data_IF_367035652924
#
_entry.id   IF_367035652924
#
_cell.length_a   1.000
_cell.length_b   1.000
_cell.length_c   1.000
_cell.angle_alpha   90.00
_cell.angle_beta   90.00
_cell.angle_gamma   90.00
#
_symmetry.space_group_name_H-M   'P 1'
#
loop_
_entity.id
_entity.type
_entity.pdbx_description
1 polymer ?
#
# COMPACT_ATOMS: atom_id res chain seq x y z
N UNK A 1 -11.95 5.12 33.79
CA UNK A 1 -12.70 6.20 33.85
C UNK A 1 -12.91 7.34 32.97
N UNK A 2 -12.59 7.47 31.44
CA UNK A 2 -12.21 8.55 31.20
C UNK A 2 -12.32 8.45 29.48
N UNK A 3 -12.90 7.72 28.59
CA UNK A 3 -13.34 7.49 27.57
C UNK A 3 -14.80 7.44 27.29
N UNK A 4 -15.54 8.70 27.81
CA UNK A 4 -16.74 9.55 27.53
C UNK A 4 -16.68 10.46 26.35
N UNK A 5 -15.95 10.94 26.09
CA UNK A 5 -15.42 11.82 25.37
C UNK A 5 -15.30 11.91 24.22
N UNK A 6 -16.77 11.92 23.19
CA UNK A 6 -16.55 11.99 22.10
C UNK A 6 -15.83 12.74 21.47
N UNK A 7 -14.96 12.43 21.00
CA UNK A 7 -14.14 13.34 19.52
C UNK A 7 -15.27 14.28 19.51
N UNK A 8 -15.16 15.06 19.80
CA UNK A 8 -16.15 16.77 19.16
C UNK A 8 -14.78 17.05 18.02
N UNK A 9 -14.77 17.07 16.91
CA UNK A 9 -13.87 16.93 15.77
C UNK A 9 -13.51 18.51 15.89
N UNK A 10 -14.41 19.36 16.11
CA UNK A 10 -14.45 21.15 15.88
C UNK A 10 -13.70 21.88 17.00
N UNK A 11 -13.08 21.19 18.03
CA UNK A 11 -12.55 21.48 19.04
C UNK A 11 -11.26 21.04 19.67
N UNK A 12 -10.73 19.97 18.55
CA UNK A 12 -9.87 19.24 18.60
C UNK A 12 -8.81 20.07 18.82
N UNK A 13 -7.25 19.89 19.55
CA UNK A 13 -6.21 20.74 19.65
C UNK A 13 -5.14 19.99 18.66
N UNK A 14 -4.93 20.56 17.86
CA UNK A 14 -3.22 20.40 16.69
C UNK A 14 -2.54 19.14 17.87
N UNK A 15 -2.16 19.30 18.60
CA UNK A 15 -1.45 18.40 19.57
C UNK A 15 -2.15 16.83 19.95
N UNK A 16 -4.04 17.23 20.05
CA UNK A 16 -4.42 15.57 20.34
C UNK A 16 -4.79 15.14 18.95
N UNK A 17 -4.85 15.84 17.79
CA UNK A 17 -5.02 14.87 16.59
C UNK A 17 -3.72 14.65 16.55
N UNK A 18 -2.62 14.90 16.60
CA UNK A 18 -1.02 14.31 16.21
C UNK A 18 -1.35 12.99 17.52
N UNK A 19 -1.10 13.41 18.57
CA UNK A 19 -1.23 12.07 19.62
C UNK A 19 -1.91 10.60 19.06
N UNK A 20 -3.66 11.26 19.15
CA UNK A 20 -4.27 10.35 18.07
C UNK A 20 -3.30 9.37 16.87
N UNK A 21 -3.25 10.32 15.88
CA UNK A 21 -2.56 9.46 14.59
C UNK A 21 -1.38 8.83 15.23
N UNK A 22 -0.43 9.37 15.98
CA UNK A 22 0.52 8.53 16.18
C UNK A 22 0.14 7.34 17.03
N UNK A 23 -0.72 7.23 17.70
CA UNK A 23 -0.98 5.82 18.59
C UNK A 23 -2.02 4.81 17.46
N UNK A 24 -2.39 5.72 16.34
CA UNK A 24 -2.99 4.91 15.13
C UNK A 24 -1.90 3.71 14.81
N UNK A 25 -1.05 4.67 14.30
CA UNK A 25 0.03 3.98 13.49
C UNK A 25 0.58 3.28 14.45
N UNK A 26 1.24 3.37 15.85
CA UNK A 26 1.82 2.58 16.77
C UNK A 26 1.10 1.56 16.66
N UNK A 27 -0.35 1.37 16.61
CA UNK A 27 -1.05 0.20 16.60
C UNK A 27 -1.08 -0.72 15.47
N UNK A 28 -0.65 0.26 14.67
CA UNK A 28 -0.65 -0.19 13.04
C UNK A 28 0.97 -0.88 12.86
N UNK A 29 1.75 -1.28 13.84
CA UNK A 29 3.17 -1.40 13.82
C UNK A 29 4.48 -0.56 13.73
N UNK A 30 4.09 0.60 13.17
CA UNK A 30 4.60 1.54 13.12
C UNK A 30 5.85 1.84 13.97
N UNK A 31 7.18 2.59 14.11
CA UNK A 31 7.91 3.27 14.67
C UNK A 31 7.60 4.46 14.35
N UNK A 32 6.97 5.74 15.62
CA UNK A 32 6.30 6.87 15.21
C UNK A 32 7.99 7.67 15.98
N UNK A 33 8.19 8.60 14.76
CA UNK A 33 9.09 10.12 15.18
C UNK A 33 7.87 10.95 15.07
N UNK A 34 7.65 11.84 16.29
CA UNK A 34 6.75 13.09 16.70
C UNK A 34 7.49 14.41 16.55
N UNK A 35 6.83 15.48 15.75
CA UNK A 35 7.76 16.46 15.65
C UNK A 35 9.16 16.22 14.94
N UNK A 36 9.21 15.63 13.89
CA UNK A 36 10.46 15.38 12.90
C UNK A 36 11.18 16.58 12.56
N UNK A 37 12.07 17.25 12.55
CA UNK A 37 12.66 18.21 12.55
C UNK A 37 13.96 17.74 10.77
N UNK A 38 13.56 18.53 9.63
CA UNK A 38 14.50 18.31 8.84
C UNK A 38 14.81 19.70 8.06
N UNK A 39 16.50 19.90 7.81
CA UNK A 39 17.06 21.52 7.37
C UNK A 39 16.02 21.98 7.12
N UNK A 40 14.69 21.97 6.47
CA UNK A 40 13.83 23.07 5.87
C UNK A 40 12.55 23.33 6.38
N UNK A 41 12.18 21.76 6.68
CA UNK A 41 10.78 21.60 7.44
C UNK A 41 10.17 20.49 8.53
N UNK A 42 9.39 21.21 9.34
CA UNK A 42 9.13 20.24 10.49
C UNK A 42 7.68 19.28 10.53
N UNK A 43 7.86 18.47 10.40
CA UNK A 43 7.02 17.50 10.25
C UNK A 43 6.32 16.94 11.25
N UNK A 44 4.91 16.59 11.27
CA UNK A 44 4.29 16.53 12.42
C UNK A 44 4.56 15.03 12.81
N UNK A 45 4.29 13.96 11.74
CA UNK A 45 4.59 12.41 12.53
C UNK A 45 5.49 11.84 11.49
N UNK A 46 6.62 11.32 11.05
CA UNK A 46 7.14 10.66 10.48
C UNK A 46 7.12 9.50 11.20
N UNK A 47 6.75 8.02 10.03
CA UNK A 47 6.71 6.58 11.08
C UNK A 47 7.63 5.69 10.14
N UNK A 48 8.23 4.64 10.39
CA UNK A 48 8.78 3.92 9.72
C UNK A 48 8.57 2.59 10.25
N UNK A 49 7.86 1.30 9.22
CA UNK A 49 7.10 0.12 9.69
C UNK A 49 8.50 -0.69 8.75
N UNK A 50 9.01 -1.48 9.70
CA UNK A 50 10.41 -2.58 9.51
C UNK A 50 9.84 -3.26 8.99
N UNK A 51 10.47 -3.80 7.76
CA UNK A 51 10.09 -5.23 6.84
C UNK A 51 11.87 -6.05 6.19
N UNK A 52 11.11 -6.95 6.70
CA UNK A 52 12.78 -7.98 5.83
C UNK A 52 13.13 -7.83 4.71
N UNK A 53 12.55 -6.86 3.57
CA UNK A 53 12.59 -6.51 2.72
C UNK A 53 13.00 -5.06 2.53
N UNK A 54 13.10 -4.01 3.49
CA UNK A 54 13.16 -2.84 3.56
C UNK A 54 12.49 -1.96 4.53
N UNK A 55 12.93 -0.74 5.06
CA UNK A 55 12.15 -0.19 5.60
C UNK A 55 11.18 0.51 5.25
N UNK A 56 10.03 1.26 5.13
CA UNK A 56 8.71 1.48 4.58
C UNK A 56 8.42 3.00 5.79
N UNK A 57 9.03 4.34 5.48
CA UNK A 57 8.97 5.48 5.51
C UNK A 57 7.60 5.86 5.01
N UNK A 58 6.91 6.19 5.93
CA UNK A 58 5.30 7.14 5.96
C UNK A 58 5.76 8.78 6.32
N UNK A 59 5.31 10.09 5.81
CA UNK A 59 5.44 10.99 6.63
C UNK A 59 3.59 11.47 6.44
N UNK A 60 3.29 11.56 8.06
CA UNK A 60 2.45 12.62 7.63
C UNK A 60 2.08 13.58 8.64
N UNK A 61 1.10 14.77 7.87
CA UNK A 61 1.18 16.27 8.59
C UNK A 61 -0.33 16.15 8.81
N UNK A 62 -0.65 17.04 10.06
CA UNK A 62 -1.90 16.97 11.18
C UNK A 62 -2.35 18.36 10.88
N UNK A 63 -3.08 18.77 9.59
CA UNK A 63 -4.00 20.59 9.91
C UNK A 63 -5.00 20.17 10.56
N UNK A 64 -4.95 21.26 11.28
CA UNK A 64 -6.25 21.77 12.03
C UNK A 64 -6.72 22.93 11.92
N UNK A 65 -7.68 22.69 11.12
CA UNK A 65 -8.50 23.72 10.16
C UNK A 65 -9.98 23.93 10.82
N UNK A 66 -10.71 25.15 11.37
CA UNK A 66 -11.81 25.26 11.29
C UNK A 66 -12.86 24.33 10.07
N UNK A 67 -14.09 24.15 10.24
CA UNK A 67 -14.83 24.01 8.92
C UNK A 67 -15.37 24.75 7.97
N UNK A 68 -14.88 25.94 8.02
CA UNK A 68 -14.85 27.38 7.20
C UNK A 68 -13.88 27.63 6.14
N UNK A 69 -12.66 26.74 6.42
CA UNK A 69 -11.70 26.51 6.02
C UNK A 69 -10.86 25.32 5.10
N UNK A 70 -11.14 25.52 4.15
CA UNK A 70 -10.16 23.99 3.29
C UNK A 70 -9.09 23.75 3.07
N UNK A 71 -8.42 22.76 3.39
CA UNK A 71 -6.84 22.41 2.56
C UNK A 71 -6.96 22.61 0.95
N UNK A 72 -5.59 22.96 0.72
CA UNK A 72 -5.56 23.99 -0.45
C UNK A 72 -4.57 22.80 -1.27
N UNK A 73 -4.16 22.95 -2.52
CA UNK A 73 -3.20 22.45 -3.48
C UNK A 73 -1.59 22.74 -2.85
N UNK A 74 -1.47 23.82 -1.64
CA UNK A 74 -0.02 24.05 -1.68
C UNK A 74 0.35 23.12 -0.39
N UNK A 75 -0.38 22.71 0.15
CA UNK A 75 0.10 21.73 1.77
C UNK A 75 0.24 20.77 1.35
N UNK A 76 -0.71 20.09 -0.04
CA UNK A 76 -0.56 18.39 -0.66
C UNK A 76 1.19 18.26 -1.65
N UNK A 77 1.47 19.75 -2.16
CA UNK A 77 2.41 20.05 -3.17
C UNK A 77 4.02 19.83 -2.18
N UNK A 78 3.59 21.03 -0.78
CA UNK A 78 4.64 20.61 0.23
C UNK A 78 5.03 19.58 1.13
N UNK A 79 3.86 18.77 1.20
CA UNK A 79 4.16 17.36 1.37
C UNK A 79 4.72 16.15 0.49
N UNK A 80 4.28 16.72 -0.71
CA UNK A 80 5.28 15.83 -1.43
C UNK A 80 6.69 15.92 -1.99
N UNK A 81 6.96 17.07 -1.57
CA UNK A 81 8.31 17.99 -1.62
C UNK A 81 9.31 17.13 -0.28
N UNK A 82 8.41 17.40 0.61
CA UNK A 82 9.10 16.49 1.54
C UNK A 82 8.69 15.50 1.98
N UNK A 83 8.00 14.44 1.34
CA UNK A 83 7.99 12.45 1.23
C UNK A 83 9.23 12.49 0.46
N UNK A 84 9.45 12.97 -0.71
CA UNK A 84 10.79 12.89 -1.83
C UNK A 84 11.77 13.41 -1.28
N UNK A 85 12.29 14.27 -0.34
CA UNK A 85 13.14 14.59 0.48
C UNK A 85 13.67 13.28 1.40
N UNK A 86 13.21 12.82 2.45
CA UNK A 86 12.76 11.98 3.50
C UNK A 86 13.00 10.55 2.25
N UNK A 87 12.22 10.21 1.20
CA UNK A 87 12.66 8.80 0.94
C UNK A 87 11.32 8.20 0.99
N UNK A 88 10.69 8.97 1.53
CA UNK A 88 9.32 8.30 2.50
C UNK A 88 8.03 7.23 1.15
N UNK A 89 7.84 5.97 1.33
CA UNK A 89 7.27 5.82 0.45
C UNK A 89 6.01 5.96 0.24
N UNK A 90 5.14 6.54 1.45
CA UNK A 90 3.68 7.11 1.33
C UNK A 90 3.85 8.71 2.05
N UNK A 91 2.79 9.41 1.59
CA UNK A 91 2.08 10.84 2.18
C UNK A 91 0.99 10.25 2.64
N UNK A 92 0.33 10.75 3.62
CA UNK A 92 -0.42 10.91 4.76
C UNK A 92 -1.01 12.09 5.15
N UNK A 93 -2.29 12.96 4.76
CA UNK A 93 -2.92 14.23 5.17
C UNK A 93 -4.06 13.74 5.85
N UNK A 94 -3.71 14.64 7.12
CA UNK A 94 -4.94 14.89 8.02
C UNK A 94 -5.38 16.13 8.31
N UNK A 95 -6.77 16.29 8.42
CA UNK A 95 -7.28 17.32 8.71
C UNK A 95 -8.87 17.21 9.21
N UNK A 96 -8.98 18.61 10.23
CA UNK A 96 -10.19 18.15 10.85
C UNK A 96 -11.28 18.90 10.65
N UNK A 97 -11.43 19.33 8.76
CA UNK A 97 -11.74 20.30 7.81
C UNK A 97 -12.07 19.17 6.90
N UNK A 98 -11.84 19.77 5.78
CA UNK A 98 -12.46 19.15 4.23
C UNK A 98 -11.05 19.93 3.42
N UNK A 99 -11.18 18.59 2.29
CA UNK A 99 -9.72 19.50 1.03
C UNK A 99 -11.11 19.77 0.04
N UNK A 100 -10.24 21.12 -0.08
CA UNK A 100 -10.53 21.66 -1.49
C UNK A 100 -10.74 20.01 -3.12
N UNK A 101 -11.57 20.20 -4.08
CA UNK A 101 -11.67 19.37 -5.19
C UNK A 101 -10.03 19.15 -5.98
N UNK A 102 -9.95 20.30 -5.89
CA UNK A 102 -8.25 20.53 -6.49
C UNK A 102 -7.61 19.89 -5.83
N UNK A 103 -7.09 19.41 -4.51
CA UNK A 103 -6.43 19.02 -3.63
C UNK A 103 -6.47 17.72 -3.71
N UNK A 104 -8.14 17.31 -3.61
CA UNK A 104 -8.39 15.58 -4.05
C UNK A 104 -7.68 14.88 -4.95
N UNK A 105 -8.30 15.62 -6.12
CA UNK A 105 -8.39 15.22 -7.63
C UNK A 105 -6.16 15.03 -7.72
N UNK A 106 -5.80 15.75 -6.70
CA UNK A 106 -4.15 16.24 -7.19
C UNK A 106 -3.79 14.63 -6.16
N UNK A 107 -4.33 14.13 -4.92
CA UNK A 107 -3.88 13.47 -4.01
C UNK A 107 -3.95 11.88 -4.62
N UNK A 108 -5.20 11.63 -5.69
CA UNK A 108 -5.31 10.80 -6.29
C UNK A 108 -4.37 10.22 -7.29
N UNK A 109 -3.91 11.41 -7.76
CA UNK A 109 -2.92 10.59 -9.27
C UNK A 109 -1.42 10.94 -8.38
N UNK A 110 -0.79 11.31 -6.92
CA UNK A 110 0.02 11.14 -6.27
C UNK A 110 0.71 9.85 -5.71
N UNK A 111 -0.21 9.13 -5.32
CA UNK A 111 -0.32 8.20 -3.99
C UNK A 111 -0.46 9.11 -2.47
N UNK A 112 -1.28 9.89 -2.44
CA UNK A 112 -1.12 11.13 -1.45
C UNK A 112 -2.72 10.41 -0.74
N UNK A 113 -2.37 9.48 0.30
CA UNK A 113 -3.65 9.71 1.13
C UNK A 113 -3.98 10.75 2.08
N UNK A 114 -5.51 11.15 1.57
CA UNK A 114 -6.23 12.26 2.61
C UNK A 114 -7.10 12.04 3.42
N UNK A 115 -7.02 12.25 4.33
CA UNK A 115 -8.31 12.22 5.80
C UNK A 115 -8.91 13.09 6.03
N UNK A 116 -10.22 13.44 5.41
CA UNK A 116 -10.72 14.43 6.49
C UNK A 116 -11.75 14.71 7.19
N UNK A 117 -12.37 15.31 7.99
CA UNK A 117 -13.12 15.19 8.80
C UNK A 117 -14.25 13.72 9.29
N UNK A 118 -14.94 13.47 7.82
CA UNK A 118 -15.59 12.12 8.27
C UNK A 118 -14.79 10.97 8.15
N UNK A 119 -13.57 11.34 7.29
CA UNK A 119 -12.43 9.88 7.19
C UNK A 119 -12.28 10.02 8.79
N UNK A 120 -11.48 10.91 9.32
CA UNK A 120 -11.44 11.01 11.14
C UNK A 120 -11.86 10.11 11.97
N UNK A 121 -13.45 10.70 11.86
CA UNK A 121 -14.88 10.17 12.36
C UNK A 121 -14.65 8.78 12.53
N UNK A 122 -14.70 8.50 11.28
CA UNK A 122 -14.63 7.02 10.65
C UNK A 122 -13.18 6.39 10.85
N UNK A 123 -11.96 6.19 11.53
CA UNK A 123 -10.92 6.30 11.97
C UNK A 123 -11.05 5.90 13.46
N UNK A 124 -11.96 7.08 14.15
CA UNK A 124 -11.51 7.00 15.74
C UNK A 124 -12.73 5.90 15.78
N UNK A 125 -13.90 5.61 15.34
CA UNK A 125 -14.98 4.68 15.45
C UNK A 125 -14.25 3.60 15.36
N UNK A 126 -13.47 2.96 14.69
CA UNK A 126 -12.81 1.73 14.29
C UNK A 126 -11.61 1.46 14.98
N UNK A 127 -11.05 2.43 15.37
CA UNK A 127 -10.13 2.20 16.44
C UNK A 127 -10.88 2.21 17.81
N UNK A 128 -11.41 2.63 18.13
CA UNK A 128 -12.58 2.37 19.55
C UNK A 128 -12.87 1.16 19.77
N UNK A 129 -13.77 0.34 18.74
CA UNK A 129 -14.27 -0.66 18.32
C UNK A 129 -13.22 -1.54 18.37
N UNK A 130 -11.94 -1.40 18.00
CA UNK A 130 -10.78 -2.57 17.78
C UNK A 130 -10.12 -2.78 19.22
N UNK A 131 -10.54 -1.95 20.33
CA UNK A 131 -10.00 -1.88 21.74
C UNK A 131 -10.63 -2.89 22.37
N UNK A 132 -12.43 -2.58 22.43
CA UNK A 132 -12.93 -3.41 23.27
C UNK A 132 -12.71 -5.22 22.78
N UNK A 133 -12.12 -5.51 21.85
CA UNK A 133 -12.32 -6.91 21.32
C UNK A 133 -10.71 -7.11 21.77
N UNK A 134 -9.34 -6.36 22.42
CA UNK A 134 -8.51 -6.74 23.04
C UNK A 134 -8.36 -5.86 24.66
N UNK A 135 -9.38 -5.97 25.41
CA UNK A 135 -9.49 -5.64 26.66
C UNK A 135 -8.91 -6.71 28.06
N UNK A 136 -7.91 -7.15 27.79
CA UNK A 136 -7.63 -8.24 28.43
C UNK A 136 -5.67 -8.08 28.93
N UNK A 137 -5.32 -7.04 28.28
CA UNK A 137 -4.02 -6.68 28.46
C UNK A 137 -3.82 -5.29 29.68
N UNK A 138 -3.23 -5.51 30.68
CA UNK A 138 -2.97 -4.46 31.81
C UNK A 138 -2.27 -3.47 31.33
N UNK A 139 -2.64 -1.97 31.14
CA UNK A 139 -1.32 -1.08 31.16
C UNK A 139 -1.00 -0.90 32.63
N UNK A 140 0.34 -0.86 32.71
CA UNK A 140 1.12 -0.27 34.14
C UNK A 140 1.15 1.21 33.46
N UNK A 141 0.05 1.74 34.84
CA UNK A 141 -0.12 3.26 34.51
C UNK A 141 1.24 3.47 35.19
N UNK A 142 2.38 4.80 34.59
CA UNK A 142 3.68 4.98 35.30
C UNK A 142 3.34 6.03 35.50
N UNK A 143 2.99 7.32 36.47
CA UNK A 143 3.02 8.54 37.22
C UNK A 143 4.12 9.01 37.21
N UNK A 144 3.77 10.74 36.90
CA UNK A 144 4.66 11.93 36.51
C UNK A 144 6.26 11.41 37.53
N UNK A 145 6.56 11.60 36.74
CA UNK A 145 8.44 11.84 37.24
C UNK A 145 8.85 13.27 36.50
N UNK A 146 9.27 14.11 37.18
CA UNK A 146 10.57 15.25 36.85
C UNK A 146 11.96 14.79 36.50
N UNK A 147 12.72 14.74 35.38
CA UNK A 147 13.78 14.23 35.02
C UNK A 147 14.19 14.61 33.78
N UNK A 148 15.00 15.45 33.93
CA UNK A 148 16.13 15.77 32.59
C UNK A 148 16.14 14.84 31.22
N UNK A 149 16.16 15.59 30.09
CA UNK A 149 16.35 14.50 28.67
C UNK A 149 17.68 13.85 29.18
N UNK A 150 17.43 12.45 28.48
CA UNK A 150 18.96 12.03 27.71
C UNK A 150 19.38 11.93 26.30
N UNK A 151 20.25 12.36 25.70
CA UNK A 151 20.79 12.21 24.81
C UNK A 151 20.58 11.94 23.48
N UNK A 152 20.38 12.74 22.10
CA UNK A 152 20.28 12.76 20.58
C UNK A 152 21.41 12.04 20.64
N UNK A 153 21.06 10.43 20.03
CA UNK A 153 21.87 9.96 19.15
C UNK A 153 21.62 10.70 17.67
N UNK A 154 22.63 11.45 17.39
CA UNK A 154 22.64 12.13 16.07
C UNK A 154 22.95 10.74 14.54
N UNK A 155 21.73 10.52 13.83
CA UNK A 155 22.30 10.04 12.75
C UNK A 155 22.45 9.89 11.58
N UNK A 156 24.23 10.31 11.31
CA UNK A 156 24.54 10.94 10.28
C UNK A 156 24.89 9.25 9.24
N UNK A 157 24.27 9.79 7.76
CA UNK A 157 24.65 8.86 7.12
C UNK A 157 26.07 9.12 6.51
N UNK A 158 26.48 8.10 5.60
CA UNK A 158 28.08 8.08 5.24
C UNK A 158 27.99 8.60 3.75
N UNK A 159 28.35 9.92 3.74
CA UNK A 159 29.04 10.09 2.23
C UNK A 159 30.29 9.83 1.41
N UNK A 160 29.59 9.04 0.47
CA UNK A 160 30.32 8.17 -0.79
C UNK A 160 29.48 8.36 -2.11
N UNK A 161 29.24 9.23 -3.06
CA UNK A 161 29.34 9.45 -4.35
C UNK A 161 29.29 11.55 -4.47
N UNK A 162 30.00 11.95 -4.63
CA UNK A 162 29.81 13.35 -5.33
C UNK A 162 29.91 12.60 -6.80
N UNK A 163 29.48 14.34 -7.50
CA UNK A 163 28.88 14.18 -8.82
C UNK A 163 27.68 14.61 -9.24
N UNK A 164 27.13 15.44 -10.11
CA UNK A 164 27.46 16.81 -10.57
C UNK A 164 26.57 17.44 -10.71
N UNK A 165 26.22 18.21 -10.47
CA UNK A 165 25.11 19.46 -10.83
C UNK A 165 25.41 20.55 -11.45
N UNK A 166 25.24 21.00 -12.93
CA UNK A 166 25.37 22.46 -13.30
C UNK A 166 24.21 22.83 -12.84
N UNK A 167 23.96 24.47 -12.05
CA UNK A 167 22.68 24.62 -12.20
C UNK A 167 22.65 25.76 -13.58
N UNK A 168 21.01 25.53 -14.44
CA UNK A 168 21.10 26.67 -15.12
C UNK A 168 20.00 27.53 -14.69
N UNK A 169 20.20 29.05 -14.03
CA UNK A 169 18.93 29.98 -14.46
C UNK A 169 18.93 30.29 -15.48
N UNK A 170 17.60 30.51 -16.16
CA UNK A 170 16.77 31.31 -17.44
C UNK A 170 15.24 31.39 -17.11
N UNK A 171 14.78 32.67 -17.18
CA UNK A 171 13.56 33.14 -17.20
C UNK A 171 13.93 33.23 -18.76
N UNK A 172 12.01 32.18 -18.98
CA UNK A 172 11.34 33.20 -20.61
C UNK A 172 9.94 32.89 -20.43
N UNK A 173 9.41 33.88 -20.73
CA UNK A 173 7.92 34.02 -21.20
C UNK A 173 7.85 33.29 -22.49
N UNK A 174 6.64 32.18 -22.59
CA UNK A 174 6.27 32.10 -23.45
C UNK A 174 4.60 31.20 -23.59
N UNK A 175 3.93 31.77 -23.91
CA UNK A 175 2.76 31.51 -24.78
C UNK A 175 2.80 30.30 -25.38
N UNK A 176 1.82 28.85 -25.22
CA UNK A 176 1.21 28.10 -26.43
C UNK A 176 -0.09 27.55 -25.40
N UNK A 177 -1.29 28.30 -26.28
CA UNK A 177 -2.45 27.57 -26.78
C UNK A 177 -3.16 26.04 -25.88
N UNK A 178 -4.16 26.29 -25.23
CA UNK A 178 -5.37 25.47 -25.36
C UNK A 178 -5.64 24.13 -26.20
N UNK A 179 -4.89 23.41 -26.43
CA UNK A 179 -5.56 22.10 -26.98
C UNK A 179 -6.53 21.56 -25.98
N UNK A 180 -7.82 21.47 -26.77
CA UNK A 180 -8.70 19.81 -25.88
C UNK A 180 -8.46 18.64 -26.28
N UNK A 181 -8.13 17.77 -25.76
CA UNK A 181 -8.10 16.28 -25.78
C UNK A 181 -8.61 15.22 -25.24
N UNK A 182 -9.86 15.05 -25.20
CA UNK A 182 -10.52 14.12 -24.65
C UNK A 182 -10.19 12.70 -25.11
N UNK A 183 -9.81 11.78 -24.32
CA UNK A 183 -9.38 10.25 -25.02
C UNK A 183 -10.31 9.75 -24.33
N UNK A 184 -11.57 9.41 -24.61
CA UNK A 184 -12.08 8.33 -23.82
C UNK A 184 -12.26 7.11 -23.99
N UNK A 185 -11.59 6.37 -22.72
CA UNK A 185 -10.73 5.18 -22.90
C UNK A 185 -11.96 4.26 -22.18
N UNK A 186 -12.86 3.51 -23.57
CA UNK A 186 -13.81 3.00 -23.48
C UNK A 186 -12.80 1.34 -22.98
N UNK A 187 -12.70 1.07 -21.42
CA UNK A 187 -12.11 -0.02 -20.86
C UNK A 187 -13.66 -1.09 -20.96
N UNK A 188 -14.09 -1.43 -22.32
CA UNK A 188 -15.31 -2.91 -21.90
C UNK A 188 -14.71 -4.12 -21.04
N UNK A 189 -14.23 -4.27 -20.43
CA UNK A 189 -14.36 -5.33 -19.48
C UNK A 189 -15.57 -6.04 -19.52
N UNK A 190 -15.41 -7.17 -20.10
CA UNK A 190 -15.73 -8.48 -20.26
C UNK A 190 -15.83 -8.91 -18.90
N UNK A 191 -16.64 -8.90 -18.18
CA UNK A 191 -16.97 -9.53 -16.92
C UNK A 191 -17.01 -10.98 -17.75
N UNK A 192 -16.15 -11.92 -17.59
CA UNK A 192 -16.54 -13.57 -17.27
C UNK A 192 -17.35 -14.14 -16.10
N UNK A 193 -18.23 -13.56 -15.63
CA UNK A 193 -19.10 -14.28 -14.84
C UNK A 193 -18.71 -16.04 -15.13
N UNK A 194 -17.70 -16.49 -13.67
CA UNK A 194 -17.51 -17.76 -13.95
C UNK A 194 -19.52 -18.23 -12.58
N UNK A 195 -19.90 -19.26 -13.21
CA UNK A 195 -21.12 -19.83 -12.80
C UNK A 195 -21.39 -20.25 -10.96
N UNK A 196 -21.84 -19.37 -10.11
CA UNK A 196 -22.18 -19.76 -8.63
C UNK A 196 -22.47 -21.45 -8.68
N UNK A 197 -21.36 -22.15 -8.42
CA UNK A 197 -21.95 -23.72 -7.87
C UNK A 197 -21.49 -23.38 -6.76
N UNK A 198 -22.60 -23.79 -5.78
CA UNK A 198 -22.09 -23.73 -4.22
C UNK A 198 -21.17 -24.92 -4.06
N UNK A 199 -19.63 -24.85 -3.87
CA UNK A 199 -18.68 -25.66 -3.53
C UNK A 199 -17.71 -25.76 -4.06
N UNK A 200 -17.11 -25.00 -4.91
CA UNK A 200 -15.80 -24.93 -5.50
C UNK A 200 -14.79 -23.69 -4.75
N UNK A 201 -15.36 -22.86 -4.72
CA UNK A 201 -14.81 -21.79 -3.35
C UNK A 201 -13.92 -21.97 -2.05
N UNK A 202 -13.73 -22.86 -1.64
CA UNK A 202 -13.07 -23.22 -0.47
C UNK A 202 -12.26 -24.23 -1.08
N UNK A 203 -12.14 -24.65 -1.98
CA UNK A 203 -10.85 -25.64 -3.03
C UNK A 203 -9.91 -24.66 -3.58
N UNK A 204 -10.70 -23.25 -4.31
CA UNK A 204 -9.61 -22.75 -4.92
C UNK A 204 -8.98 -21.17 -3.98
N UNK A 205 -9.19 -21.29 -2.75
CA UNK A 205 -8.64 -20.71 -1.87
C UNK A 205 -7.06 -21.16 -1.09
N UNK A 206 -6.92 -22.44 -1.13
CA UNK A 206 -5.99 -23.52 -0.98
C UNK A 206 -4.68 -23.45 -1.69
N UNK A 207 -3.93 -23.14 -1.67
CA UNK A 207 -2.87 -23.29 -2.67
C UNK A 207 -2.27 -24.43 -3.07
N UNK A 208 -2.47 -25.59 -1.98
CA UNK A 208 -2.29 -26.95 -2.62
C UNK A 208 -3.31 -27.18 -3.51
N UNK A 209 -4.22 -27.30 -2.89
CA UNK A 209 -5.64 -27.20 -4.38
C UNK A 209 -5.43 -26.89 -5.70
N UNK A 210 -4.66 -25.41 -5.49
CA UNK A 210 -4.43 -24.87 -6.70
C UNK A 210 -3.55 -25.51 -7.55
N UNK A 211 -2.51 -26.15 -7.03
CA UNK A 211 -1.31 -27.02 -7.73
C UNK A 211 -1.84 -27.99 -8.05
N UNK A 212 -2.72 -28.82 -7.45
CA UNK A 212 -3.35 -30.32 -7.85
C UNK A 212 -4.67 -30.06 -9.44
N UNK A 213 -5.37 -29.12 -8.71
CA UNK A 213 -6.26 -28.26 -9.94
C UNK A 213 -5.39 -28.03 -11.60
N UNK A 214 -4.54 -27.47 -11.19
CA UNK A 214 -3.69 -26.51 -12.21
C UNK A 214 -3.05 -28.20 -12.59
N UNK A 215 -2.25 -28.72 -12.22
CA UNK A 215 -1.56 -29.76 -12.69
C UNK A 215 -1.99 -31.03 -13.47
N UNK A 216 -3.57 -31.04 -12.95
CA UNK A 216 -4.93 -31.56 -13.70
C UNK A 216 -5.12 -31.36 -14.93
N UNK A 217 -5.09 -29.83 -14.90
CA UNK A 217 -5.83 -28.99 -16.08
C UNK A 217 -4.74 -29.07 -17.05
N UNK A 218 -3.52 -28.92 -16.68
CA UNK A 218 -2.11 -28.53 -17.78
C UNK A 218 -1.99 -30.39 -18.52
N UNK A 219 -1.95 -31.28 -17.53
CA UNK A 219 -2.14 -32.82 -17.62
C UNK A 219 -3.17 -33.30 -18.59
N UNK A 220 -4.74 -32.28 -18.97
CA UNK A 220 -5.59 -32.89 -19.54
C UNK A 220 -5.54 -32.38 -20.68
N UNK A 221 -5.04 -30.91 -21.13
CA UNK A 221 -4.55 -30.25 -22.14
C UNK A 221 -4.12 -30.96 -22.93
N UNK A 222 -2.51 -31.21 -22.38
CA UNK A 222 -1.81 -31.91 -22.95
C UNK A 222 -1.82 -33.33 -23.17
N UNK A 223 -2.80 -33.64 -23.03
CA UNK A 223 -3.44 -35.23 -23.28
C UNK A 223 -4.11 -34.98 -24.78
N UNK A 224 -4.86 -33.74 -24.45
CA UNK A 224 -5.44 -33.29 -25.84
C UNK A 224 -4.95 -33.24 -27.15
N UNK A 225 -3.81 -32.32 -26.59
CA UNK A 225 -2.35 -31.96 -27.77
C UNK A 225 -1.64 -33.00 -28.53
N UNK A 226 -1.28 -34.10 -27.31
CA UNK A 226 -0.69 -34.69 -27.89
C UNK A 226 -1.31 -36.01 -29.29
N UNK A 227 -2.71 -35.53 -28.78
CA UNK A 227 -3.61 -36.68 -29.83
C UNK A 227 -2.91 -35.97 -31.23
N UNK A 228 -3.07 -34.66 -31.24
CA UNK A 228 -2.60 -33.97 -32.97
C UNK A 228 -1.03 -34.01 -33.22
N UNK A 229 0.08 -34.06 -32.51
CA UNK A 229 1.33 -33.75 -32.32
C UNK A 229 2.50 -34.68 -31.96
N UNK A 230 2.90 -34.98 -33.06
CA UNK A 230 4.07 -36.46 -33.17
C UNK A 230 5.88 -35.84 -32.47
N UNK A 231 5.84 -34.52 -32.50
CA UNK A 231 6.72 -34.16 -32.20
C UNK A 231 6.65 -34.04 -30.31
N UNK A 232 7.86 -34.89 -30.01
CA UNK A 232 8.11 -35.10 -28.54
C UNK A 232 8.73 -33.63 -28.18
N UNK A 233 9.34 -32.72 -27.98
CA UNK A 233 10.06 -32.06 -28.06
C UNK A 233 9.20 -30.35 -28.40
N UNK A 234 8.60 -30.53 -28.90
CA UNK A 234 7.38 -29.65 -29.02
C UNK A 234 6.33 -29.67 -27.78
N UNK A 235 5.80 -30.94 -27.49
CA UNK A 235 5.07 -31.27 -26.60
C UNK A 235 5.64 -30.40 -25.04
N UNK A 236 6.93 -31.23 -25.26
CA UNK A 236 7.57 -30.67 -23.59
C UNK A 236 7.71 -29.41 -23.41
N UNK A 237 7.41 -28.75 -24.47
CA UNK A 237 8.01 -26.77 -24.50
C UNK A 237 6.41 -26.77 -24.16
N UNK A 238 5.65 -27.03 -25.13
CA UNK A 238 3.83 -26.78 -25.32
C UNK A 238 3.92 -27.01 -23.60
N UNK A 239 3.89 -28.44 -22.34
CA UNK A 239 3.69 -28.36 -21.12
C UNK A 239 4.05 -27.37 -20.39
N UNK A 240 5.12 -26.57 -20.39
CA UNK A 240 5.54 -25.36 -19.85
C UNK A 240 5.33 -24.06 -19.81
N UNK A 241 4.89 -24.16 -20.87
CA UNK A 241 3.76 -22.51 -21.46
C UNK A 241 2.95 -23.08 -21.00
N UNK A 242 2.10 -23.98 -21.30
CA UNK A 242 0.78 -24.32 -20.41
C UNK A 242 0.29 -23.95 -19.13
N UNK A 243 1.26 -24.79 -18.70
CA UNK A 243 1.17 -25.15 -17.20
C UNK A 243 1.63 -23.05 -16.66
N UNK A 244 2.48 -22.78 -17.06
CA UNK A 244 2.69 -21.01 -16.80
C UNK A 244 1.51 -20.57 -17.32
N UNK A 245 1.01 -20.45 -18.27
CA UNK A 245 -0.44 -19.78 -18.46
C UNK A 245 -1.31 -20.12 -17.40
N UNK A 246 -1.19 -21.76 -17.07
CA UNK A 246 -2.54 -21.73 -16.06
C UNK A 246 -2.55 -21.62 -14.95
N UNK A 247 -1.30 -21.53 -14.45
CA UNK A 247 -0.92 -21.19 -12.96
C UNK A 247 -1.09 -19.91 -12.30
N UNK A 248 -0.56 -18.30 -13.77
CA UNK A 248 -1.05 -17.46 -13.55
C UNK A 248 -2.38 -17.13 -13.74
N UNK A 249 -2.75 -17.16 -14.56
CA UNK A 249 -4.43 -16.84 -14.85
C UNK A 249 -5.15 -17.50 -14.28
N UNK A 250 -5.37 -19.06 -13.80
CA UNK A 250 -6.29 -19.32 -12.60
C UNK A 250 -5.95 -18.75 -11.24
N UNK A 251 -4.81 -18.24 -10.78
CA UNK A 251 -4.72 -17.53 -9.65
C UNK A 251 -4.82 -16.01 -9.84
N UNK A 252 -5.06 -15.19 -11.00
CA UNK A 252 -5.84 -13.99 -11.34
C UNK A 252 -7.20 -13.96 -11.39
N UNK A 253 -7.84 -15.09 -12.07
CA UNK A 253 -9.25 -15.37 -12.04
C UNK A 253 -9.93 -15.53 -10.02
N UNK A 254 -8.68 -15.98 -9.32
CA UNK A 254 -9.24 -16.45 -7.99
C UNK A 254 -9.16 -14.93 -7.28
N UNK A 255 -7.94 -14.73 -7.32
CA UNK A 255 -7.30 -13.17 -6.38
C UNK A 255 -7.37 -12.11 -6.86
N UNK A 256 -7.95 -11.16 -6.69
CA UNK A 256 -8.16 -9.71 -7.19
C UNK A 256 -7.14 -9.12 -7.06
N UNK A 257 -6.17 -8.99 -5.79
CA UNK A 257 -4.97 -8.30 -6.14
C UNK A 257 -3.56 -9.11 -6.74
N UNK A 258 -2.88 -7.46 -7.12
CA UNK A 258 -2.24 -7.88 -8.28
C UNK A 258 -0.86 -8.75 -7.48
N UNK A 259 -0.17 -8.36 -6.23
CA UNK A 259 1.28 -9.03 -5.29
C UNK A 259 0.40 -10.23 -5.29
N UNK A 260 -0.49 -10.29 -4.49
CA UNK A 260 -1.13 -12.33 -4.34
C UNK A 260 -0.85 -12.94 -5.15
N UNK A 261 -1.42 -12.84 -6.55
CA UNK A 261 -1.41 -13.35 -7.61
C UNK A 261 -0.23 -13.89 -8.16
N UNK A 262 1.15 -12.43 -8.25
CA UNK A 262 2.25 -12.90 -8.54
C UNK A 262 2.91 -13.83 -7.40
N UNK A 263 2.70 -13.40 -6.46
CA UNK A 263 3.71 -14.54 -5.18
C UNK A 263 3.08 -15.69 -5.55
N UNK A 264 1.65 -16.14 -5.55
CA UNK A 264 0.84 -16.98 -5.30
C UNK A 264 1.07 -18.26 -6.37
N UNK A 265 0.97 -17.03 -7.62
CA UNK A 265 1.03 -17.66 -9.01
C UNK A 265 2.48 -18.54 -9.12
N UNK A 266 3.58 -18.11 -8.96
CA UNK A 266 5.25 -18.24 -8.88
C UNK A 266 5.05 -19.05 -8.41
N UNK A 267 4.72 -19.36 -7.08
CA UNK A 267 4.75 -20.97 -6.45
C UNK A 267 4.09 -21.85 -7.11
N UNK A 268 2.78 -21.58 -6.78
CA UNK A 268 2.03 -22.75 -7.74
C UNK A 268 2.83 -23.21 -9.65
N UNK A 269 3.70 -22.34 -10.10
CA UNK A 269 4.06 -22.41 -11.41
C UNK A 269 5.45 -23.13 -10.66
N UNK A 270 5.97 -22.77 -9.95
CA UNK A 270 7.50 -23.91 -9.55
C UNK A 270 7.47 -24.74 -8.64
N UNK A 271 6.11 -25.24 -8.07
CA UNK A 271 6.00 -26.32 -7.79
C UNK A 271 5.38 -27.29 -8.51
N UNK A 272 4.37 -26.81 -9.51
CA UNK A 272 4.08 -27.65 -10.40
C UNK A 272 5.04 -28.16 -11.75
N UNK A 273 6.08 -27.29 -11.69
CA UNK A 273 7.02 -27.42 -12.83
C UNK A 273 7.78 -28.54 -12.08
N UNK A 274 8.71 -28.35 -10.88
CA UNK A 274 9.20 -29.43 -10.47
C UNK A 274 8.49 -30.76 -9.94
N UNK A 275 7.23 -30.74 -9.64
CA UNK A 275 6.35 -32.34 -10.22
C UNK A 275 6.86 -32.88 -11.71
N UNK A 276 6.67 -32.01 -12.86
CA UNK A 276 6.94 -32.20 -13.87
C UNK A 276 7.90 -32.68 -14.21
N UNK A 277 9.11 -32.18 -13.71
CA UNK A 277 10.81 -32.25 -13.85
C UNK A 277 11.07 -34.15 -13.20
N UNK A 278 10.50 -33.95 -11.77
CA UNK A 278 10.36 -35.14 -11.41
C UNK A 278 9.60 -35.79 -12.24
N UNK A 279 8.79 -36.25 -12.90
CA UNK A 279 8.04 -37.11 -13.20
C UNK A 279 8.59 -37.15 -14.96
N UNK A 280 8.99 -36.41 -15.25
CA UNK A 280 10.07 -36.74 -16.71
C UNK A 280 11.46 -37.81 -16.16
N UNK A 281 11.93 -37.46 -14.95
CA UNK A 281 13.16 -37.98 -14.44
C UNK A 281 13.19 -39.78 -14.17
N UNK A 282 11.99 -39.64 -13.62
CA UNK A 282 11.08 -41.14 -13.26
C UNK A 282 10.84 -41.99 -13.91
N UNK A 283 10.25 -41.56 -15.38
CA UNK A 283 10.02 -41.92 -16.05
C UNK A 283 11.15 -42.51 -17.48
#
# INVERSE_FOLDING_TARGET
MLYHHCLKVGELDKNRLVKFMARVMEESGFKVYRNFQTSRHIIDIYGVLPTILGDIGVVVACKNYDDRWEVGLDVLKEMEMVGKTLKASKIVIVTTSYFTKSAVNYADRRNIKIIDKDGLVTLAKKFSAKQEEYSGVQIYDDEEGEGTPPEVAEYTPSSETASSFPKTTSSSTGFFSRGKGSLDRATKSRSFSMPEGPGLKPLLTNTISLIIIVFALSSIITYFISMGYTNTAILGIAKILISAVLSYGLVMAIERDVTTTLSKGTIVFFVSLLIYVIMIIAL
#
